data_IF_084776414314
#
_entry.id   IF_084776414314
#
_cell.length_a   1.000
_cell.length_b   1.000
_cell.length_c   1.000
_cell.angle_alpha   90.00
_cell.angle_beta   90.00
_cell.angle_gamma   90.00
#
_symmetry.space_group_name_H-M   'P 1'
#
loop_
_entity.id
_entity.type
_entity.pdbx_description
1 polymer ?
#
# COMPACT_ATOMS: atom_id res chain seq x y z
N UNK A 1 -10.46 -46.70 -48.66
CA UNK A 1 -9.03 -47.21 -47.98
C UNK A 1 -9.94 -48.01 -46.74
N UNK A 2 -9.94 -49.11 -46.74
CA UNK A 2 -9.92 -50.06 -45.77
C UNK A 2 -9.16 -50.50 -44.15
N UNK A 3 -9.86 -50.47 -43.18
CA UNK A 3 -9.31 -51.33 -42.34
C UNK A 3 -9.80 -51.87 -41.30
N UNK A 4 -9.75 -53.19 -41.39
CA UNK A 4 -11.15 -54.56 -40.86
C UNK A 4 -10.41 -54.71 -39.31
N UNK A 5 -11.60 -55.07 -38.87
CA UNK A 5 -11.18 -55.97 -37.50
C UNK A 5 -11.95 -56.84 -37.52
N UNK A 6 -11.37 -58.09 -37.48
CA UNK A 6 -12.18 -59.43 -37.52
C UNK A 6 -12.59 -59.71 -36.36
N UNK A 7 -13.97 -59.93 -36.26
CA UNK A 7 -14.98 -61.13 -35.14
C UNK A 7 -14.73 -62.68 -35.48
N UNK A 8 -14.75 -63.32 -34.24
CA UNK A 8 -14.68 -65.12 -34.44
C UNK A 8 -16.24 -65.10 -33.72
N UNK A 9 -16.36 -66.45 -34.78
CA UNK A 9 -17.88 -67.17 -34.04
C UNK A 9 -17.56 -68.78 -33.92
N UNK A 10 -18.27 -68.75 -33.07
CA UNK A 10 -18.43 -70.45 -32.13
C UNK A 10 -19.24 -71.22 -33.08
N UNK A 11 -19.51 -72.38 -32.39
CA UNK A 11 -20.22 -73.41 -32.10
C UNK A 11 -19.96 -75.22 -32.70
N UNK A 12 -20.07 -76.30 -32.35
CA UNK A 12 -19.97 -76.85 -30.71
C UNK A 12 -20.53 -78.12 -31.09
N UNK A 13 -20.57 -79.07 -31.16
CA UNK A 13 -21.63 -80.37 -30.49
C UNK A 13 -21.86 -81.24 -31.74
N UNK A 14 -21.76 -82.71 -31.37
CA UNK A 14 -22.66 -83.65 -30.67
C UNK A 14 -22.02 -84.81 -29.93
N UNK A 15 -22.50 -85.09 -29.30
CA UNK A 15 -22.85 -86.82 -28.58
C UNK A 15 -21.37 -87.76 -27.85
N UNK A 16 -20.96 -88.81 -27.11
CA UNK A 16 -22.32 -89.67 -26.47
C UNK A 16 -21.78 -90.24 -25.72
N UNK A 17 -22.67 -91.45 -24.91
CA UNK A 17 -22.53 -91.60 -23.69
C UNK A 17 -21.86 -93.42 -23.70
N UNK A 18 -20.68 -93.84 -22.66
CA UNK A 18 -20.22 -95.16 -22.30
C UNK A 18 -19.60 -95.80 -22.81
N UNK A 19 -18.80 -96.50 -22.04
CA UNK A 19 -18.39 -97.07 -20.85
C UNK A 19 -17.27 -97.66 -21.24
N UNK A 20 -15.68 -97.63 -19.87
CA UNK A 20 -14.72 -98.64 -20.21
C UNK A 20 -13.02 -98.80 -21.43
N UNK A 21 -12.21 -98.96 -21.14
CA UNK A 21 -11.42 -98.96 -19.93
C UNK A 21 -10.48 -98.49 -20.36
N UNK A 22 -8.98 -98.49 -19.44
CA UNK A 22 -7.46 -98.10 -19.82
C UNK A 22 -6.91 -97.04 -19.68
N UNK A 23 -5.76 -96.86 -19.13
CA UNK A 23 -5.46 -95.84 -18.59
C UNK A 23 -4.03 -95.48 -19.30
N UNK A 24 -3.81 -94.09 -20.13
CA UNK A 24 -2.79 -92.83 -19.51
C UNK A 24 -2.81 -91.55 -19.74
N UNK A 25 -2.08 -90.32 -19.88
CA UNK A 25 -1.48 -89.80 -19.14
C UNK A 25 -1.48 -88.59 -18.25
N UNK A 26 -0.52 -88.41 -17.71
CA UNK A 26 -0.84 -86.95 -17.22
C UNK A 26 -0.25 -85.32 -18.16
N UNK A 27 -1.50 -84.59 -17.95
CA UNK A 27 -1.51 -82.88 -18.54
C UNK A 27 -1.41 -82.40 -17.78
N UNK A 28 -0.63 -81.49 -17.65
CA UNK A 28 -0.54 -80.02 -17.10
C UNK A 28 -1.51 -79.04 -17.42
N UNK A 29 -2.52 -79.03 -16.76
CA UNK A 29 -3.53 -77.60 -16.87
C UNK A 29 -3.35 -76.73 -16.10
N UNK A 30 -2.96 -75.68 -16.63
CA UNK A 30 -2.11 -74.54 -15.80
C UNK A 30 -2.90 -73.98 -15.03
N UNK A 31 -2.32 -73.04 -14.04
CA UNK A 31 -3.38 -72.55 -12.96
C UNK A 31 -4.59 -71.30 -13.62
N UNK A 32 -5.44 -72.00 -13.42
CA UNK A 32 -6.90 -70.41 -13.87
C UNK A 32 -6.33 -69.62 -12.81
N UNK A 33 -5.97 -68.67 -13.81
CA UNK A 33 -6.23 -67.39 -13.62
C UNK A 33 -7.52 -67.02 -12.21
N UNK A 34 -7.34 -66.19 -11.11
CA UNK A 34 -8.02 -65.68 -9.71
C UNK A 34 -8.93 -65.24 -10.89
N UNK A 35 -10.12 -64.84 -10.93
CA UNK A 35 -11.05 -64.33 -11.29
C UNK A 35 -10.66 -62.88 -10.33
N UNK A 36 -10.23 -61.70 -11.04
CA UNK A 36 -9.75 -60.10 -10.71
C UNK A 36 -11.34 -60.52 -10.06
N UNK A 37 -11.66 -60.49 -8.90
CA UNK A 37 -12.90 -59.34 -7.97
C UNK A 37 -12.35 -57.96 -8.62
N UNK A 38 -13.61 -57.86 -9.16
CA UNK A 38 -14.08 -56.50 -9.73
C UNK A 38 -14.50 -55.36 -8.42
N UNK A 39 -13.20 -54.47 -8.48
CA UNK A 39 -12.94 -53.76 -7.12
C UNK A 39 -14.26 -53.15 -7.00
N UNK A 40 -15.12 -53.17 -6.66
CA UNK A 40 -16.16 -52.22 -6.33
C UNK A 40 -15.75 -50.65 -6.47
N UNK A 41 -16.18 -50.09 -7.56
CA UNK A 41 -16.22 -48.16 -7.79
C UNK A 41 -16.47 -47.29 -6.36
N UNK A 42 -17.17 -47.64 -5.30
CA UNK A 42 -17.67 -47.61 -4.33
C UNK A 42 -17.13 -47.34 -3.39
N UNK A 43 -16.22 -48.70 -3.62
CA UNK A 43 -14.49 -49.13 -2.07
C UNK A 43 -13.64 -48.50 -2.62
N UNK A 44 -13.57 -47.84 -4.15
CA UNK A 44 -12.24 -47.31 -5.11
C UNK A 44 -12.54 -45.67 -4.14
N UNK A 45 -13.95 -45.20 -4.18
CA UNK A 45 -14.33 -44.04 -3.74
C UNK A 45 -13.93 -43.82 -2.40
N UNK A 46 -14.49 -44.62 -1.41
CA UNK A 46 -14.02 -44.41 -0.22
C UNK A 46 -13.02 -44.33 0.30
N UNK A 47 -11.99 -45.58 0.03
CA UNK A 47 -10.29 -45.37 -0.41
C UNK A 47 -10.00 -43.97 -0.68
N UNK A 48 -10.23 -43.30 -1.60
CA UNK A 48 -9.59 -42.04 -2.42
C UNK A 48 -10.20 -40.97 -1.39
N UNK A 49 -11.42 -41.10 -1.01
CA UNK A 49 -11.97 -40.09 0.16
C UNK A 49 -11.49 -40.14 1.31
N UNK A 50 -10.44 -41.48 1.98
CA UNK A 50 -10.39 -41.46 3.50
C UNK A 50 -8.51 -41.18 2.78
N UNK A 51 -8.38 -41.06 1.80
CA UNK A 51 -6.57 -40.82 1.55
C UNK A 51 -6.37 -39.27 1.77
N UNK A 52 -7.52 -38.77 1.17
CA UNK A 52 -7.54 -37.31 1.09
C UNK A 52 -8.23 -36.50 2.35
N UNK A 53 -8.72 -37.46 3.45
CA UNK A 53 -8.77 -36.47 4.89
C UNK A 53 -7.76 -37.18 5.38
N UNK A 54 -7.00 -38.10 5.49
CA UNK A 54 -5.36 -38.39 5.79
C UNK A 54 -4.42 -37.40 5.69
N UNK A 55 -4.69 -37.03 4.10
CA UNK A 55 -3.47 -35.88 3.69
C UNK A 55 -3.97 -34.74 4.31
N UNK A 56 -4.98 -34.59 4.42
CA UNK A 56 -5.66 -32.96 4.89
C UNK A 56 -5.61 -33.12 6.36
N UNK A 57 -5.31 -34.22 7.36
CA UNK A 57 -4.73 -33.93 8.81
C UNK A 57 -3.28 -33.85 8.79
N UNK A 58 -2.94 -34.95 8.09
CA UNK A 58 -1.34 -34.82 7.86
C UNK A 58 -0.41 -33.30 8.19
N UNK A 59 -0.99 -32.75 6.93
CA UNK A 59 -0.79 -30.88 6.68
C UNK A 59 -1.42 -30.06 7.45
N UNK A 60 -2.48 -30.48 7.99
CA UNK A 60 -2.90 -29.54 9.35
C UNK A 60 -1.91 -29.76 10.75
N UNK A 61 -1.21 -31.21 10.75
CA UNK A 61 -0.52 -31.42 12.17
C UNK A 61 1.07 -30.83 11.40
N UNK A 62 1.59 -31.08 10.54
CA UNK A 62 2.58 -30.50 9.83
C UNK A 62 2.62 -29.02 10.16
N UNK A 63 1.40 -28.40 9.36
CA UNK A 63 1.29 -27.11 10.02
C UNK A 63 1.12 -26.85 11.30
N UNK A 64 0.57 -26.94 12.01
CA UNK A 64 0.47 -26.92 13.50
C UNK A 64 1.88 -26.90 14.11
N UNK A 65 2.61 -27.97 13.99
CA UNK A 65 4.47 -28.29 14.96
C UNK A 65 4.61 -27.05 13.79
N UNK A 66 5.12 -26.55 12.73
CA UNK A 66 5.52 -25.56 12.33
C UNK A 66 5.67 -23.91 13.02
N UNK A 67 3.92 -23.91 12.91
CA UNK A 67 3.61 -22.71 13.61
C UNK A 67 4.14 -23.05 15.35
N UNK A 68 4.19 -23.75 15.74
CA UNK A 68 4.48 -23.62 17.16
C UNK A 68 5.89 -23.38 17.32
N UNK A 69 6.61 -24.29 16.50
CA UNK A 69 8.49 -23.99 15.84
C UNK A 69 8.78 -22.87 16.03
N UNK A 70 8.02 -22.14 14.83
CA UNK A 70 7.86 -20.43 14.83
C UNK A 70 7.68 -19.40 15.84
N UNK A 71 6.74 -20.22 16.51
CA UNK A 71 6.27 -19.22 17.91
C UNK A 71 7.60 -19.26 18.91
N UNK A 72 8.01 -21.04 19.19
CA UNK A 72 9.12 -21.18 20.18
C UNK A 72 10.57 -20.25 19.62
N UNK A 73 10.59 -20.22 18.57
CA UNK A 73 11.81 -19.25 17.47
C UNK A 73 11.78 -17.46 17.93
N UNK A 74 10.80 -17.71 18.10
CA UNK A 74 10.14 -15.77 18.36
C UNK A 74 9.93 -15.55 20.30
N UNK A 75 9.41 -16.34 20.65
CA UNK A 75 10.01 -16.69 22.22
C UNK A 75 11.64 -16.56 22.85
N UNK A 76 11.94 -17.40 22.11
CA UNK A 76 13.28 -17.24 22.65
C UNK A 76 14.37 -16.42 22.06
N UNK A 77 13.70 -15.72 20.94
CA UNK A 77 14.69 -14.44 20.43
C UNK A 77 14.04 -13.19 21.56
N UNK A 78 12.74 -13.51 21.58
CA UNK A 78 12.82 -12.59 22.95
C UNK A 78 12.67 -12.37 24.54
N UNK A 79 13.40 -13.43 24.64
CA UNK A 79 13.61 -13.79 26.32
C UNK A 79 15.34 -13.18 26.34
N UNK A 80 15.80 -14.18 24.82
CA UNK A 80 17.03 -13.39 24.85
C UNK A 80 17.79 -12.30 24.78
N UNK A 81 16.69 -11.02 24.21
CA UNK A 81 16.79 -9.74 23.80
C UNK A 81 16.75 -8.66 25.23
N UNK A 82 16.82 -9.55 26.73
CA UNK A 82 16.65 -8.81 27.76
C UNK A 82 17.75 -7.40 27.31
N UNK A 83 18.46 -7.11 26.58
CA UNK A 83 19.34 -5.97 26.55
C UNK A 83 19.71 -5.61 24.91
N UNK A 84 19.05 -4.55 24.41
CA UNK A 84 19.41 -3.85 23.28
C UNK A 84 19.44 -4.62 21.96
N UNK A 85 18.51 -5.19 21.10
CA UNK A 85 18.95 -5.64 20.19
C UNK A 85 17.60 -4.60 19.26
N UNK A 86 18.24 -4.83 17.71
CA UNK A 86 18.21 -4.09 16.78
C UNK A 86 16.57 -3.50 15.80
N UNK A 87 16.43 -2.50 15.26
CA UNK A 87 15.20 -1.52 15.10
C UNK A 87 14.82 -2.26 13.74
N UNK A 88 13.74 -3.09 13.87
CA UNK A 88 12.88 -3.35 12.42
C UNK A 88 11.82 -2.08 12.48
N UNK A 89 11.96 -1.49 11.49
CA UNK A 89 11.24 -0.42 11.02
C UNK A 89 9.40 -0.51 10.92
N UNK A 90 9.03 -0.54 12.09
CA UNK A 90 7.60 -0.81 11.94
C UNK A 90 6.53 0.12 11.61
N UNK A 91 5.98 0.42 10.31
CA UNK A 91 5.09 1.75 9.67
C UNK A 91 4.38 1.89 11.55
N UNK A 92 4.61 3.14 11.05
CA UNK A 92 3.16 3.98 12.18
C UNK A 92 1.97 3.50 12.55
N UNK A 93 1.82 3.32 13.86
CA UNK A 93 0.47 3.73 14.44
C UNK A 93 -0.11 2.78 15.42
N UNK A 94 0.92 2.53 16.58
CA UNK A 94 0.42 1.60 17.76
C UNK A 94 1.10 2.55 18.55
N UNK A 95 1.00 4.00 19.32
CA UNK A 95 1.64 4.59 20.55
C UNK A 95 0.06 4.00 21.22
N UNK A 96 0.61 3.48 22.34
CA UNK A 96 -0.12 3.04 23.67
C UNK A 96 -0.62 4.31 24.40
N UNK A 97 -2.14 4.65 24.54
CA UNK A 97 -2.66 5.47 24.54
C UNK A 97 -2.48 5.75 26.53
N UNK A 98 -1.09 5.72 26.96
CA UNK A 98 -1.36 5.70 28.60
C UNK A 98 -0.27 6.59 29.04
N UNK A 99 0.27 7.41 27.90
CA UNK A 99 1.24 8.91 28.35
C UNK A 99 0.30 10.08 27.43
N UNK A 100 0.33 11.08 27.78
CA UNK A 100 -0.13 12.11 27.03
C UNK A 100 1.52 12.67 26.38
N UNK A 101 1.56 12.82 24.98
CA UNK A 101 2.66 12.80 24.38
C UNK A 101 3.22 14.08 24.52
N UNK A 102 4.53 13.71 25.89
CA UNK A 102 5.12 14.83 26.12
C UNK A 102 6.47 15.57 25.53
N UNK A 103 6.39 15.51 24.26
CA UNK A 103 6.83 16.48 23.28
C UNK A 103 5.46 16.62 21.71
N UNK A 104 4.55 18.21 22.43
CA UNK A 104 3.91 18.13 20.89
C UNK A 104 4.60 18.41 19.85
N UNK A 105 4.33 17.58 19.09
CA UNK A 105 5.15 17.84 17.80
C UNK A 105 4.51 19.58 16.76
N UNK A 106 5.81 19.78 16.99
CA UNK A 106 5.64 21.19 15.84
C UNK A 106 5.42 21.18 14.42
N UNK A 107 4.69 21.97 14.07
CA UNK A 107 3.73 21.27 12.50
C UNK A 107 2.47 21.73 12.18
N UNK A 108 2.52 22.51 11.36
CA UNK A 108 1.24 23.17 10.60
C UNK A 108 0.57 22.73 9.21
N UNK A 109 -0.13 22.87 8.88
CA UNK A 109 -0.58 22.61 7.35
C UNK A 109 -2.04 23.63 7.17
N UNK A 110 -2.08 24.34 6.47
CA UNK A 110 -2.93 25.53 5.90
C UNK A 110 -3.19 24.99 4.59
N UNK A 111 -4.72 25.53 4.51
CA UNK A 111 -5.90 25.41 2.99
C UNK A 111 -5.58 26.38 2.63
N UNK A 112 -6.11 26.72 1.36
CA UNK A 112 -6.20 27.77 0.57
C UNK A 112 -8.12 28.45 1.01
N UNK A 113 -7.73 29.96 1.54
CA UNK A 113 -9.33 30.33 2.08
C UNK A 113 -9.41 31.27 1.11
N UNK A 114 -10.27 31.22 0.06
CA UNK A 114 -11.00 32.14 -0.87
C UNK A 114 -11.48 33.67 -0.36
N UNK A 115 -11.89 33.77 0.91
CA UNK A 115 -12.63 34.86 1.32
C UNK A 115 -11.72 35.77 0.87
N UNK A 116 -10.34 35.91 0.47
CA UNK A 116 -9.42 37.00 0.45
C UNK A 116 -9.02 37.02 -0.95
N UNK A 117 -9.48 36.21 -1.85
CA UNK A 117 -8.95 36.32 -3.71
C UNK A 117 -8.18 37.87 -3.87
N UNK A 118 -7.70 38.05 -3.94
CA UNK A 118 -6.91 39.53 -4.59
C UNK A 118 -6.01 39.68 -3.58
N UNK A 119 -5.55 39.65 -2.37
CA UNK A 119 -4.86 39.87 -1.61
C UNK A 119 -3.48 38.91 -1.33
N UNK A 120 -2.13 40.25 -1.35
CA UNK A 120 -1.02 39.62 -0.98
C UNK A 120 -0.79 39.93 0.69
N UNK A 121 -0.10 38.64 1.57
CA UNK A 121 0.52 37.65 1.35
C UNK A 121 -1.20 37.09 1.13
N UNK A 122 -0.93 35.54 0.54
CA UNK A 122 -2.07 34.47 0.74
C UNK A 122 -2.63 34.55 2.25
N UNK A 123 -3.90 34.44 2.45
CA UNK A 123 -4.59 34.25 3.71
C UNK A 123 -4.93 32.62 3.70
N UNK A 124 -4.95 32.26 4.25
CA UNK A 124 -5.15 30.56 4.58
C UNK A 124 -6.08 29.84 5.58
N UNK A 125 -6.75 29.44 5.60
CA UNK A 125 -7.44 28.55 6.44
C UNK A 125 -6.40 27.47 7.78
N UNK A 126 -6.54 27.20 8.84
CA UNK A 126 -5.49 27.28 10.09
C UNK A 126 -6.45 25.92 10.66
N UNK A 127 -7.91 25.80 10.59
CA UNK A 127 -8.41 25.02 11.51
C UNK A 127 -9.95 24.65 10.98
N UNK A 128 -10.10 24.78 9.50
CA UNK A 128 -11.14 23.62 9.06
C UNK A 128 -10.41 22.37 8.31
N UNK A 129 -11.02 21.71 7.96
CA UNK A 129 -10.83 20.45 6.71
C UNK A 129 -9.93 19.98 7.47
N UNK A 130 -8.48 19.93 6.45
CA UNK A 130 -7.35 19.46 6.22
C UNK A 130 -6.19 20.15 6.95
N UNK A 131 -6.80 21.70 7.34
CA UNK A 131 -5.71 22.76 8.18
C UNK A 131 -5.61 22.08 9.67
N UNK A 132 -4.37 22.62 9.70
CA UNK A 132 -4.02 22.58 11.67
C UNK A 132 -2.94 23.60 11.62
N UNK A 133 -3.19 23.63 13.00
CA UNK A 133 -1.27 24.35 13.51
C UNK A 133 -0.84 23.17 15.18
N UNK A 134 -0.01 22.88 15.14
CA UNK A 134 0.15 22.74 16.25
C UNK A 134 1.92 22.98 16.95
N UNK A 135 2.35 23.94 17.87
CA UNK A 135 2.84 24.19 18.55
C UNK A 135 3.26 25.12 17.41
N UNK A 136 3.00 25.87 16.54
CA UNK A 136 2.96 27.30 15.47
C UNK A 136 1.83 27.99 15.48
N UNK A 137 1.85 29.40 15.47
CA UNK A 137 1.22 30.36 15.54
C UNK A 137 0.67 30.54 14.30
N UNK A 138 -0.57 30.78 13.51
CA UNK A 138 -1.21 31.42 12.30
C UNK A 138 -1.96 32.80 12.70
N UNK A 139 -0.61 34.02 12.47
CA UNK A 139 -1.07 35.23 12.62
C UNK A 139 -0.73 36.09 11.26
N UNK A 140 -1.59 36.90 11.23
CA UNK A 140 -1.33 38.29 10.15
C UNK A 140 -0.91 37.38 8.99
N UNK A 141 -1.36 36.39 8.44
CA UNK A 141 -1.53 35.83 7.53
C UNK A 141 -0.05 34.76 6.78
N UNK A 142 0.71 34.70 8.15
CA UNK A 142 1.88 33.67 8.26
C UNK A 142 1.79 33.15 9.39
N UNK A 143 2.74 32.03 9.35
CA UNK A 143 2.83 30.63 9.95
C UNK A 143 3.88 31.47 11.14
N UNK A 144 4.15 32.18 12.60
CA UNK A 144 4.53 32.04 13.72
C UNK A 144 5.21 31.31 14.02
N UNK A 145 6.94 31.39 14.20
CA UNK A 145 8.08 30.25 14.93
C UNK A 145 7.50 30.35 16.45
N UNK A 146 7.19 29.79 16.98
CA UNK A 146 7.50 29.87 18.50
C UNK A 146 8.68 29.54 19.24
N UNK A 147 9.35 27.97 18.51
CA UNK A 147 10.29 27.11 19.34
C UNK A 147 11.61 27.38 18.02
N UNK A 148 12.54 27.54 17.93
CA UNK A 148 13.77 27.87 16.89
C UNK A 148 13.94 26.19 16.78
N UNK A 149 14.73 26.41 14.92
CA UNK A 149 14.86 25.15 15.01
C UNK A 149 15.09 24.59 13.52
N UNK A 150 15.22 23.44 13.00
CA UNK A 150 15.10 23.11 11.48
C UNK A 150 14.05 22.62 11.41
N UNK A 151 13.46 23.41 9.67
CA UNK A 151 11.85 23.03 9.57
C UNK A 151 11.91 22.57 8.10
N UNK A 152 11.47 21.76 7.78
CA UNK A 152 10.97 21.51 6.33
C UNK A 152 9.80 22.66 6.10
N UNK A 153 10.05 23.11 4.95
CA UNK A 153 8.78 24.23 5.01
C UNK A 153 8.47 23.67 3.52
N UNK A 154 6.86 23.77 3.05
CA UNK A 154 6.34 23.43 1.80
C UNK A 154 5.28 24.42 1.53
N UNK A 155 4.80 24.67 0.27
CA UNK A 155 4.20 25.19 -0.39
C UNK A 155 3.70 24.76 -2.26
N UNK A 156 2.29 24.63 -2.09
CA UNK A 156 1.62 24.29 -3.10
C UNK A 156 0.77 25.04 -3.83
N UNK A 157 1.09 26.17 -4.83
CA UNK A 157 -0.41 27.11 -5.70
C UNK A 157 -0.66 26.58 -6.65
N UNK A 158 -2.33 26.30 -7.16
CA UNK A 158 -2.77 25.90 -8.60
C UNK A 158 -3.52 27.04 -9.12
N UNK A 159 -2.84 26.94 -10.07
CA UNK A 159 -3.19 28.25 -10.30
C UNK A 159 -4.29 27.80 -12.06
N UNK A 160 -4.97 28.44 -12.43
CA UNK A 160 -6.06 28.53 -13.51
C UNK A 160 -6.77 29.82 -13.94
N UNK A 161 -7.18 29.82 -15.27
CA UNK A 161 -8.05 30.95 -15.39
C UNK A 161 -8.47 30.44 -17.33
N UNK A 162 -9.50 30.99 -17.36
CA UNK A 162 -10.11 30.85 -18.60
C UNK A 162 -9.69 31.72 -19.61
N UNK A 163 -8.91 32.59 -19.65
CA UNK A 163 -7.66 33.62 -20.13
C UNK A 163 -6.61 33.36 -20.48
N UNK A 164 -5.74 33.44 -21.11
CA UNK A 164 -4.46 33.46 -21.02
C UNK A 164 -3.58 35.09 -21.27
N UNK A 165 -3.38 35.45 -20.23
CA UNK A 165 -2.81 36.59 -19.85
C UNK A 165 -1.24 37.13 -20.67
N UNK A 166 -0.76 35.47 -20.61
CA UNK A 166 0.57 35.94 -20.79
C UNK A 166 1.48 36.32 -19.81
N UNK A 167 1.12 36.95 -18.47
CA UNK A 167 1.98 37.47 -17.89
C UNK A 167 2.41 36.18 -16.36
N UNK A 168 3.63 36.62 -16.36
CA UNK A 168 4.81 35.24 -15.42
C UNK A 168 3.84 35.04 -14.01
N UNK A 169 4.13 33.60 -13.86
CA UNK A 169 3.35 33.17 -12.74
C UNK A 169 4.40 33.30 -11.47
N UNK A 170 4.76 33.87 -10.84
CA UNK A 170 5.29 34.08 -9.81
C UNK A 170 4.66 33.18 -8.45
N UNK A 171 5.34 32.31 -7.46
CA UNK A 171 5.00 31.72 -6.19
C UNK A 171 6.49 32.17 -5.80
N UNK A 172 6.33 32.81 -4.30
CA UNK A 172 7.05 33.07 -3.59
C UNK A 172 7.25 32.60 -2.49
N UNK A 173 7.77 31.70 -1.21
CA UNK A 173 7.53 31.61 0.24
C UNK A 173 9.18 32.69 0.77
N UNK A 174 8.50 33.70 1.78
CA UNK A 174 9.60 34.33 2.23
C UNK A 174 9.34 34.26 3.77
N UNK A 175 10.22 35.11 4.27
CA UNK A 175 10.08 35.26 5.61
C UNK A 175 10.16 36.90 6.62
N UNK A 176 9.66 36.86 7.40
CA UNK A 176 9.98 38.63 8.47
C UNK A 176 10.61 38.47 9.57
N UNK A 177 11.34 38.82 10.25
CA UNK A 177 11.70 38.85 11.04
C UNK A 177 12.11 40.36 11.54
N UNK A 178 11.87 40.63 12.98
CA UNK A 178 12.36 42.08 13.81
C UNK A 178 13.69 42.42 13.43
N UNK A 179 14.84 41.50 13.10
CA UNK A 179 15.59 41.47 13.12
C UNK A 179 16.18 42.34 12.24
N UNK A 180 15.55 42.48 10.83
CA UNK A 180 15.66 42.63 9.60
C UNK A 180 14.18 43.18 8.87
N UNK A 181 14.54 44.26 8.43
CA UNK A 181 13.02 45.13 8.26
C UNK A 181 13.01 44.21 6.50
N UNK A 182 13.72 43.95 5.63
CA UNK A 182 13.14 43.33 4.43
C UNK A 182 12.79 42.08 4.69
N UNK A 183 12.07 41.73 3.48
CA UNK A 183 11.59 40.31 3.47
C UNK A 183 12.88 39.74 2.65
N UNK A 184 12.68 38.16 3.29
CA UNK A 184 14.00 37.23 3.09
C UNK A 184 13.15 36.32 2.16
N UNK A 185 13.61 36.22 1.14
CA UNK A 185 13.36 35.17 -0.06
C UNK A 185 13.64 33.61 0.04
N UNK A 186 13.08 33.05 0.58
CA UNK A 186 13.65 31.47 0.75
C UNK A 186 13.57 30.68 -0.43
N UNK A 187 12.53 30.92 -0.70
CA UNK A 187 12.18 29.82 -1.94
C UNK A 187 11.20 31.30 -2.79
N UNK A 188 11.46 30.56 -4.61
CA UNK A 188 10.81 31.73 -5.33
C UNK A 188 10.78 30.53 -6.90
N UNK A 189 9.63 30.56 -7.60
CA UNK A 189 9.41 29.88 -8.40
C UNK A 189 9.02 30.90 -9.78
N UNK A 190 9.22 31.23 -11.06
CA UNK A 190 9.14 31.84 -11.85
C UNK A 190 8.43 30.57 -13.07
N UNK A 191 7.37 30.96 -14.01
CA UNK A 191 6.85 30.49 -14.95
C UNK A 191 6.20 31.22 -15.71
N UNK A 192 6.77 31.43 -17.20
CA UNK A 192 6.54 31.84 -18.29
C UNK A 192 5.96 30.83 -19.82
N UNK A 193 5.43 31.23 -20.61
CA UNK A 193 4.74 30.64 -21.61
C UNK A 193 3.82 29.18 -20.77
N UNK A 194 3.12 29.62 -19.60
CA UNK A 194 2.58 28.45 -19.28
C UNK A 194 1.15 27.72 -20.18
N UNK A 195 0.71 29.26 -20.67
CA UNK A 195 -0.59 28.53 -21.37
C UNK A 195 -0.19 28.94 -23.37
N UNK A 196 -1.70 28.52 -23.81
CA UNK A 196 -2.01 28.72 -25.56
C UNK A 196 -3.02 28.44 -25.33
N UNK A 197 -4.21 29.34 -25.80
CA UNK A 197 -5.55 29.31 -26.25
C UNK A 197 -6.14 29.44 -25.66
N UNK A 198 -7.75 29.13 -24.73
CA UNK A 198 -7.96 29.43 -24.43
C UNK A 198 -8.32 28.51 -23.08
N UNK A 199 -8.24 28.76 -22.09
CA UNK A 199 -8.30 28.10 -20.96
C UNK A 199 -6.89 27.44 -20.57
N UNK A 200 -6.58 27.51 -19.06
CA UNK A 200 -5.42 27.00 -18.41
C UNK A 200 -5.43 26.92 -16.89
N UNK A 201 -4.78 25.56 -16.34
CA UNK A 201 -4.42 25.41 -15.36
C UNK A 201 -2.77 24.89 -15.26
N UNK A 202 -2.13 25.12 -13.85
CA UNK A 202 -0.72 24.63 -13.80
C UNK A 202 -0.70 24.49 -12.09
N UNK A 203 0.10 23.87 -11.86
CA UNK A 203 0.79 23.94 -10.72
C UNK A 203 2.00 24.66 -10.28
N UNK A 204 2.34 25.30 -9.25
CA UNK A 204 3.95 25.17 -8.83
C UNK A 204 4.01 24.41 -6.73
N UNK A 205 4.82 23.68 -6.81
CA UNK A 205 5.03 23.35 -5.87
C UNK A 205 6.40 23.44 -5.32
N UNK A 206 6.54 24.20 -3.98
CA UNK A 206 8.57 24.21 -3.85
C UNK A 206 8.46 23.56 -1.98
N UNK A 207 9.50 23.43 -1.76
CA UNK A 207 9.55 22.61 -0.26
C UNK A 207 11.01 23.14 -0.08
N UNK A 208 11.66 22.75 1.41
CA UNK A 208 12.99 23.45 1.93
C UNK A 208 13.04 23.14 2.90
N UNK A 209 14.04 22.71 3.11
CA UNK A 209 15.16 22.74 4.60
C UNK A 209 15.79 23.97 4.95
N UNK A 210 15.04 24.79 6.41
CA UNK A 210 14.95 26.29 6.90
C UNK A 210 15.41 26.12 7.97
N UNK A 211 16.62 26.67 8.80
CA UNK A 211 16.66 26.95 10.30
C UNK A 211 15.87 28.45 10.46
N UNK A 212 14.79 28.51 11.02
CA UNK A 212 14.03 29.26 11.79
C UNK A 212 14.30 29.31 13.11
N UNK A 213 14.30 30.83 13.68
CA UNK A 213 14.18 31.16 14.64
C UNK A 213 13.07 31.66 15.85
N UNK A 214 12.93 31.47 16.84
CA UNK A 214 11.48 32.18 17.50
C UNK A 214 11.27 33.69 17.15
N UNK A 215 9.88 33.74 16.97
CA UNK A 215 9.45 35.17 16.64
C UNK A 215 9.50 35.68 14.78
N UNK A 216 10.29 34.27 14.08
CA UNK A 216 9.93 34.24 12.47
C UNK A 216 8.99 34.03 12.11
N UNK A 217 8.47 34.76 11.03
CA UNK A 217 7.27 34.79 10.63
C UNK A 217 7.28 33.86 9.16
N UNK A 218 6.75 32.70 8.77
CA UNK A 218 6.54 32.73 7.24
C UNK A 218 5.44 32.89 5.95
N UNK A 219 5.75 33.53 5.46
CA UNK A 219 4.41 33.79 4.12
C UNK A 219 4.40 33.20 2.75
N UNK A 220 3.65 33.46 1.88
CA UNK A 220 3.36 33.23 0.89
C UNK A 220 2.78 33.88 -0.07
N UNK A 221 3.84 34.49 -1.25
CA UNK A 221 3.06 35.36 -1.97
C UNK A 221 2.70 35.12 -2.87
N UNK A 222 2.18 34.86 -4.16
CA UNK A 222 2.02 34.81 -5.76
C UNK A 222 1.69 35.89 -6.53
N UNK A 223 1.97 35.80 -7.64
CA UNK A 223 2.08 36.91 -8.82
C UNK A 223 0.51 37.73 -9.20
N UNK A 224 -0.72 36.45 -9.30
CA UNK A 224 -2.47 37.39 -9.12
C UNK A 224 -2.83 36.01 -8.40
N UNK A 225 -3.10 36.25 -6.74
CA UNK A 225 -4.37 35.88 -6.10
C UNK A 225 -5.49 35.52 -6.84
N UNK A 226 -6.07 36.08 -7.76
CA UNK A 226 -7.33 35.80 -8.38
C UNK A 226 -7.26 34.93 -9.37
N UNK A 227 -5.79 34.42 -9.84
CA UNK A 227 -5.91 33.08 -10.72
C UNK A 227 -5.71 31.82 -9.95
N UNK A 228 -5.64 32.00 -8.84
CA UNK A 228 -5.64 30.79 -7.48
C UNK A 228 -6.56 30.26 -7.12
N UNK A 229 -6.56 28.88 -7.76
CA UNK A 229 -7.88 27.79 -7.01
C UNK A 229 -7.62 27.69 -5.61
N UNK A 230 -8.37 27.76 -4.68
CA UNK A 230 -8.20 28.04 -3.46
C UNK A 230 -8.92 26.50 -2.40
N UNK A 231 -9.13 25.65 -3.20
CA UNK A 231 -9.42 24.21 -3.21
C UNK A 231 -8.25 23.79 -1.87
N UNK A 232 -8.62 23.38 -1.01
CA UNK A 232 -7.64 22.86 0.12
C UNK A 232 -6.78 21.64 -0.39
N UNK A 233 -7.04 20.79 -1.35
CA UNK A 233 -5.91 19.83 -1.90
C UNK A 233 -5.04 20.23 -3.00
N UNK A 234 -5.76 21.59 -3.31
CA UNK A 234 -4.72 22.26 -4.65
C UNK A 234 -3.46 23.14 -4.39
N UNK A 235 -4.35 24.09 -3.17
CA UNK A 235 -3.24 24.87 -2.87
C UNK A 235 -3.62 25.23 -1.33
N UNK A 236 -1.95 25.06 -0.70
CA UNK A 236 -2.09 24.94 0.55
C UNK A 236 -0.28 25.14 1.16
N UNK A 237 -0.45 25.24 2.41
CA UNK A 237 1.41 25.72 2.57
C UNK A 237 1.14 25.01 4.29
N UNK A 238 2.69 24.80 4.66
CA UNK A 238 2.76 23.75 5.79
C UNK A 238 3.98 24.31 5.93
N UNK A 239 4.69 23.54 7.11
CA UNK A 239 6.04 23.11 7.45
C UNK A 239 5.69 22.70 8.98
N UNK A 240 7.19 21.24 8.83
CA UNK A 240 6.96 20.98 10.59
C UNK A 240 8.50 20.81 10.70
N UNK A 241 8.68 20.60 12.31
CA UNK A 241 10.25 20.67 12.56
C UNK A 241 10.39 19.64 12.83
N UNK A 242 11.66 19.27 11.84
CA UNK A 242 12.68 18.08 12.03
C UNK A 242 13.57 17.79 13.13
#
# INVERSE_FOLDING_TARGET
>A
MQQNYLYPQVFMVDGSQNLNPYVPPPAWALPTLKKKRKLDWRTVGTILLLNLVLLALAGLALGTVYLLELQKEIQEMKQDNGGKGPVAHKIIGAQNFTQPPKDLRIAAHLTGDSITAGSNPLVWDDQKGHAFTSGILYKDRGLVINKAGIFFVYSKIYFRSYVCDRKNLEHIVFKRTDRYRKELILMEAKKTNYCSGNGWATNSYQAGIIHLLKGESIYVNVSDSRLVDFAESKTFFGLYKL
#
